data_IF_225604461269
#
_entry.id   IF_225604461269
#
_cell.length_a   1.000
_cell.length_b   1.000
_cell.length_c   1.000
_cell.angle_alpha   90.00
_cell.angle_beta   90.00
_cell.angle_gamma   90.00
#
_symmetry.space_group_name_H-M   'P 1'
#
loop_
_entity.id
_entity.type
_entity.pdbx_description
1 polymer ?
#
# COMPACT_ATOMS: atom_id res chain seq x y z
N UNK A 1 -25.20 3.07 -4.06
CA UNK A 1 -25.63 1.67 -4.03
C UNK A 1 -24.54 0.60 -3.81
N UNK A 2 -23.23 0.89 -4.87
CA UNK A 2 -22.06 -0.31 -5.04
C UNK A 2 -21.20 -0.35 -4.08
N UNK A 3 -20.88 0.57 -3.40
CA UNK A 3 -19.80 0.81 -2.17
C UNK A 3 -20.53 0.59 -1.21
N UNK A 4 -21.42 0.31 -0.51
CA UNK A 4 -21.88 -0.66 0.68
C UNK A 4 -22.23 -2.06 0.50
N UNK A 5 -22.34 -2.14 -1.00
CA UNK A 5 -22.74 -3.51 -1.19
C UNK A 5 -20.99 -4.51 -1.57
N UNK A 6 -20.38 -3.25 -1.57
CA UNK A 6 -19.23 -3.84 -1.61
C UNK A 6 -18.12 -4.21 -0.67
N UNK A 7 -18.77 -3.27 0.27
CA UNK A 7 -18.08 -2.82 1.38
C UNK A 7 -18.78 -4.54 2.74
N UNK A 8 -20.04 -4.44 2.65
CA UNK A 8 -20.87 -5.62 3.15
C UNK A 8 -20.07 -7.11 2.71
N UNK A 9 -19.56 -7.09 1.36
CA UNK A 9 -18.32 -8.16 0.49
C UNK A 9 -17.93 -8.40 0.99
N UNK A 10 -16.75 -7.58 1.59
CA UNK A 10 -15.53 -7.03 2.16
C UNK A 10 -15.39 -7.55 3.64
N UNK A 11 -16.58 -7.08 4.29
CA UNK A 11 -16.84 -7.42 6.10
C UNK A 11 -16.98 -9.54 6.08
N UNK A 12 -17.86 -9.40 5.04
CA UNK A 12 -18.35 -11.10 5.14
C UNK A 12 -17.32 -12.07 4.59
N UNK A 13 -16.47 -11.49 4.09
CA UNK A 13 -14.87 -12.20 3.54
C UNK A 13 -14.23 -11.97 4.31
N UNK A 14 -13.92 -11.06 5.68
CA UNK A 14 -12.47 -10.24 6.24
C UNK A 14 -12.41 -11.63 6.57
N UNK A 15 -12.78 -13.04 7.21
CA UNK A 15 -11.55 -13.77 7.80
C UNK A 15 -11.25 -14.71 6.84
N UNK A 16 -11.88 -14.65 5.52
CA UNK A 16 -11.20 -15.27 4.46
C UNK A 16 -9.49 -14.90 4.27
N UNK A 17 -9.67 -13.40 3.89
CA UNK A 17 -8.47 -12.62 3.91
C UNK A 17 -7.15 -12.54 4.81
N UNK A 18 -7.87 -12.95 6.66
CA UNK A 18 -6.85 -13.05 7.14
C UNK A 18 -6.19 -14.35 8.10
N UNK A 19 -6.65 -15.21 7.08
CA UNK A 19 -5.77 -16.63 7.10
C UNK A 19 -4.54 -16.33 6.61
N UNK A 20 -3.64 -15.79 7.48
CA UNK A 20 -2.08 -16.52 7.63
C UNK A 20 -1.46 -16.75 8.83
N UNK A 21 -0.81 -18.11 9.11
CA UNK A 21 -0.58 -18.83 9.85
C UNK A 21 0.26 -18.16 11.02
N UNK A 22 0.44 -16.82 11.29
CA UNK A 22 1.05 -16.53 12.38
C UNK A 22 0.64 -15.59 12.80
N UNK A 23 0.72 -15.81 14.20
CA UNK A 23 0.31 -14.16 15.01
C UNK A 23 0.26 -12.90 14.72
N UNK A 24 1.43 -12.07 14.48
CA UNK A 24 2.24 -10.96 14.45
C UNK A 24 1.62 -10.50 13.03
N UNK A 25 1.53 -11.47 11.83
CA UNK A 25 1.59 -10.74 10.52
C UNK A 25 -0.63 -10.98 10.44
N UNK A 26 -1.05 -12.32 11.12
CA UNK A 26 -2.32 -11.30 11.59
C UNK A 26 -2.82 -9.99 12.03
N UNK A 27 -2.12 -10.04 13.38
CA UNK A 27 -2.31 -8.71 13.63
C UNK A 27 -2.19 -7.39 12.63
N UNK A 28 -0.79 -7.36 11.92
CA UNK A 28 -0.83 -6.28 11.30
C UNK A 28 -1.97 -6.19 9.90
N UNK A 29 -2.32 -7.12 9.47
CA UNK A 29 -3.15 -7.73 8.27
C UNK A 29 -4.43 -7.14 9.03
N UNK A 30 -4.97 -7.51 10.18
CA UNK A 30 -6.06 -6.85 10.57
C UNK A 30 -6.28 -5.53 11.25
N UNK A 31 -5.36 -4.79 11.64
CA UNK A 31 -4.89 -3.40 11.59
C UNK A 31 -5.25 -2.62 10.14
N UNK A 32 -4.41 -3.22 9.42
CA UNK A 32 -4.67 -2.48 8.41
C UNK A 32 -5.79 -2.62 7.18
N UNK A 33 -6.69 -3.62 7.42
CA UNK A 33 -7.86 -3.75 6.64
C UNK A 33 -8.44 -2.80 8.05
N UNK A 34 -8.48 -2.91 9.12
CA UNK A 34 -9.87 -2.29 9.85
C UNK A 34 -9.37 -0.28 9.41
N UNK A 35 -8.17 0.08 9.57
CA UNK A 35 -7.89 1.41 8.90
C UNK A 35 -8.46 1.41 7.70
N UNK A 36 -8.35 1.21 6.77
CA UNK A 36 -8.77 1.29 5.21
C UNK A 36 -10.37 0.85 5.39
N UNK A 37 -10.96 0.16 6.22
CA UNK A 37 -12.34 0.46 5.92
C UNK A 37 -12.90 1.69 7.22
N UNK A 38 -12.52 2.09 7.92
CA UNK A 38 -12.81 3.27 8.84
C UNK A 38 -12.54 4.54 7.98
N UNK A 39 -10.99 4.57 7.27
CA UNK A 39 -10.84 5.57 6.29
C UNK A 39 -12.10 6.05 5.24
N UNK A 40 -11.91 4.88 4.60
CA UNK A 40 -13.18 4.22 3.68
C UNK A 40 -14.97 5.20 4.44
N UNK A 41 -15.07 4.51 5.60
CA UNK A 41 -16.39 5.18 6.02
C UNK A 41 -16.39 7.09 6.54
N UNK A 42 -14.68 7.11 6.71
CA UNK A 42 -15.21 8.77 7.27
C UNK A 42 -15.18 9.34 5.54
N UNK A 43 -14.08 8.69 4.93
CA UNK A 43 -14.98 9.74 2.93
C UNK A 43 -16.40 9.41 2.66
N UNK A 44 -16.82 8.52 2.82
CA UNK A 44 -18.49 8.48 2.57
C UNK A 44 -18.71 9.54 3.49
N UNK A 45 -18.84 9.28 4.67
CA UNK A 45 -19.70 10.53 5.91
C UNK A 45 -19.28 11.89 5.46
N UNK A 46 -18.27 12.30 5.08
CA UNK A 46 -17.84 13.57 4.26
C UNK A 46 -18.16 13.95 2.69
N UNK A 47 -18.88 12.75 2.30
CA UNK A 47 -19.23 13.27 0.48
C UNK A 47 -18.08 12.98 0.03
N UNK A 48 -16.91 12.25 0.46
CA UNK A 48 -15.61 12.27 -0.46
C UNK A 48 -16.00 11.33 -1.22
N UNK A 49 -15.23 11.00 -2.65
CA UNK A 49 -15.39 9.97 -3.76
C UNK A 49 -14.39 8.46 -2.94
N UNK A 50 -15.02 7.75 -2.86
CA UNK A 50 -14.22 6.22 -2.72
C UNK A 50 -14.31 5.57 -4.08
N UNK A 51 -12.83 4.79 -4.28
CA UNK A 51 -12.76 4.19 -5.31
C UNK A 51 -12.51 2.52 -4.66
N UNK A 52 -13.66 1.74 -5.65
CA UNK A 52 -13.18 0.15 -4.82
C UNK A 52 -12.05 -0.16 -4.87
N UNK A 53 -11.51 -0.29 -6.51
CA UNK A 53 -10.04 -0.43 -6.47
C UNK A 53 -9.03 0.02 -5.73
N UNK A 54 -9.27 1.14 -4.39
CA UNK A 54 -8.03 1.26 -3.89
C UNK A 54 -8.66 0.17 -2.55
N UNK A 55 -9.47 0.08 -1.61
CA UNK A 55 -10.34 -0.93 -0.80
C UNK A 55 -9.79 -2.05 -0.85
N UNK A 56 -9.82 -2.72 -2.37
CA UNK A 56 -9.24 -3.84 -2.76
C UNK A 56 -7.63 -3.95 -2.80
N UNK A 57 -7.11 -2.93 -3.17
CA UNK A 57 -5.46 -2.53 -3.03
C UNK A 57 -5.09 -2.82 -1.75
N UNK A 58 -5.75 -2.47 -0.78
CA UNK A 58 -5.63 -2.34 0.71
C UNK A 58 -5.38 -3.85 1.54
N UNK A 59 -7.00 -4.10 0.95
CA UNK A 59 -6.85 -5.49 1.36
C UNK A 59 -6.55 -6.41 1.29
N UNK A 60 -5.90 -7.03 -0.23
CA UNK A 60 -5.39 -7.82 -0.56
C UNK A 60 -3.95 -7.75 -0.87
N UNK A 61 -3.16 -6.44 0.09
CA UNK A 61 -1.94 -6.49 0.26
C UNK A 61 -0.95 -7.06 1.68
N UNK A 62 -1.70 -7.48 2.61
CA UNK A 62 -0.77 -8.65 3.04
C UNK A 62 -0.76 -9.49 2.44
N UNK A 63 -1.86 -10.43 1.47
CA UNK A 63 -1.61 -11.56 0.60
C UNK A 63 -0.79 -11.76 -0.24
N UNK A 64 -0.35 -10.26 -1.16
CA UNK A 64 0.35 -10.35 -1.69
C UNK A 64 2.12 -9.90 -1.14
N UNK A 65 2.17 -9.47 0.25
CA UNK A 65 3.31 -9.58 0.41
C UNK A 65 3.65 -10.83 1.05
N UNK A 66 2.31 -11.93 1.25
CA UNK A 66 2.99 -13.47 2.13
C UNK A 66 3.60 -13.95 1.15
N UNK A 67 2.93 -13.63 -0.20
CA UNK A 67 3.52 -14.79 -1.46
C UNK A 67 4.80 -14.08 -1.95
N UNK A 68 5.21 -12.99 -1.72
CA UNK A 68 6.87 -12.25 -2.13
C UNK A 68 7.53 -12.85 -0.96
N UNK A 69 7.24 -13.00 0.17
CA UNK A 69 8.48 -13.35 1.07
C UNK A 69 9.14 -14.19 0.63
N UNK A 70 10.81 -14.54 0.91
CA UNK A 70 11.28 -15.50 0.64
C UNK A 70 12.92 -15.44 1.52
N UNK A 71 12.53 -15.82 2.68
CA UNK A 71 13.41 -16.31 3.91
C UNK A 71 13.55 -14.35 4.44
N UNK A 72 12.40 -14.45 4.58
CA UNK A 72 12.33 -12.63 5.29
C UNK A 72 12.60 -11.24 4.38
N UNK A 73 12.68 -11.61 3.41
CA UNK A 73 13.11 -10.85 2.24
C UNK A 73 11.85 -10.75 1.30
N UNK A 74 11.56 -9.21 0.70
CA UNK A 74 10.55 -9.31 -0.79
C UNK A 74 11.81 -9.62 -2.10
N UNK A 75 11.95 -10.80 -2.02
CA UNK A 75 12.11 -10.78 -3.42
C UNK A 75 10.66 -10.55 -5.22
N UNK A 76 11.64 -9.15 -5.81
CA UNK A 76 11.01 -8.24 -6.91
C UNK A 76 10.80 -9.23 -7.64
N UNK A 77 11.01 -10.13 -7.70
CA UNK A 77 11.07 -10.95 -9.32
C UNK A 77 9.31 -11.73 -9.01
N UNK A 78 9.46 -12.40 -7.47
CA UNK A 78 8.08 -12.72 -6.87
C UNK A 78 7.11 -11.72 -6.79
N UNK A 79 7.35 -10.58 -6.27
CA UNK A 79 6.30 -9.74 -6.60
C UNK A 79 5.62 -9.18 -7.13
N UNK A 80 6.30 -8.62 -8.43
CA UNK A 80 5.49 -8.88 -9.71
C UNK A 80 4.64 -9.90 -10.18
N UNK A 81 5.18 -11.36 -10.26
CA UNK A 81 5.03 -12.31 -10.54
C UNK A 81 3.51 -12.93 -9.71
N UNK A 82 3.85 -12.42 -8.73
CA UNK A 82 2.24 -12.51 -7.79
C UNK A 82 1.29 -11.81 -7.82
N UNK A 83 0.93 -10.44 -8.30
CA UNK A 83 0.20 -9.72 -8.53
C UNK A 83 -0.67 -9.98 -8.92
N UNK A 84 -0.89 -10.81 -10.35
CA UNK A 84 -1.89 -11.89 -10.97
C UNK A 84 -2.68 -13.04 -10.45
N UNK A 85 -1.70 -13.95 -9.67
CA UNK A 85 -2.68 -14.79 -8.86
C UNK A 85 -3.18 -14.05 -7.76
N UNK A 86 -2.72 -13.06 -6.77
CA UNK A 86 -3.52 -12.93 -6.26
C UNK A 86 -5.03 -11.88 -6.88
N UNK A 87 -4.87 -11.26 -7.70
CA UNK A 87 -6.25 -10.79 -7.92
C UNK A 87 -7.34 -11.63 -8.84
N UNK A 88 -6.60 -12.80 -9.16
CA UNK A 88 -7.62 -14.22 -9.91
C UNK A 88 -8.19 -14.86 -8.93
N UNK A 89 -7.14 -15.21 -7.91
CA UNK A 89 -7.72 -16.06 -6.78
C UNK A 89 -9.01 -15.12 -6.30
N UNK A 90 -8.65 -14.07 -6.03
CA UNK A 90 -9.94 -13.31 -5.40
C UNK A 90 -11.14 -13.10 -6.13
N UNK A 91 -10.69 -12.84 -7.23
CA UNK A 91 -12.21 -12.91 -8.67
C UNK A 91 -12.80 -14.09 -8.32
N UNK A 92 -12.17 -15.46 -8.17
CA UNK A 92 -12.90 -16.60 -7.91
C UNK A 92 -14.27 -16.59 -6.75
N UNK A 93 -13.58 -15.58 -5.83
CA UNK A 93 -14.18 -15.28 -4.49
C UNK A 93 -15.40 -14.17 -4.51
N UNK A 94 -14.97 -13.19 -4.84
CA UNK A 94 -15.92 -11.43 -5.09
C UNK A 94 -15.45 -11.19 -6.48
N UNK A 95 -16.61 -11.02 -7.19
CA UNK A 95 -16.99 -10.12 -8.22
C UNK A 95 -16.23 -8.72 -8.62
N UNK A 96 -14.48 -8.58 -8.69
CA UNK A 96 -14.27 -7.37 -8.50
C UNK A 96 -13.93 -7.32 -10.69
N UNK A 97 -14.41 -6.73 -10.95
CA UNK A 97 -14.50 -6.17 -12.09
C UNK A 97 -13.25 -5.89 -12.61
N UNK A 98 -12.75 -6.12 -13.52
CA UNK A 98 -11.21 -6.78 -14.22
C UNK A 98 -10.74 -5.25 -14.61
N UNK A 99 -11.50 -4.31 -14.90
CA UNK A 99 -11.05 -2.80 -15.38
C UNK A 99 -10.14 -2.21 -13.70
N UNK A 100 -10.33 -2.92 -12.69
CA UNK A 100 -9.67 -2.52 -12.00
C UNK A 100 -8.21 -2.87 -11.57
N UNK A 101 -8.14 -4.45 -12.57
CA UNK A 101 -6.62 -4.83 -12.04
C UNK A 101 -5.15 -4.18 -12.29
N UNK A 102 -5.10 -3.17 -13.45
CA UNK A 102 -4.26 -2.24 -13.92
C UNK A 102 -4.21 -1.56 -12.43
N UNK A 103 -5.50 -0.86 -12.54
CA UNK A 103 -5.53 0.48 -11.34
C UNK A 103 -4.70 -0.33 -9.74
N UNK A 104 -5.11 -1.33 -9.46
CA UNK A 104 -4.78 -2.04 -7.98
C UNK A 104 -3.07 -2.15 -8.65
N UNK A 105 -2.21 -2.94 -9.56
CA UNK A 105 -1.20 -3.49 -9.56
C UNK A 105 -0.21 -2.03 -9.53
N UNK A 106 -1.24 -0.93 -10.36
CA UNK A 106 -0.23 0.57 -9.83
C UNK A 106 0.01 1.31 -8.73
N UNK A 107 -1.38 1.04 -7.62
CA UNK A 107 -1.46 1.58 -6.41
C UNK A 107 0.16 0.75 -5.98
N UNK A 108 0.22 -0.65 -6.36
CA UNK A 108 0.89 -1.94 -5.41
C UNK A 108 2.36 -1.48 -5.82
N UNK A 109 3.00 -1.21 -7.39
CA UNK A 109 4.34 -1.08 -7.92
C UNK A 109 4.61 0.44 -7.36
N UNK A 110 3.78 1.28 -7.06
CA UNK A 110 4.03 2.71 -6.21
C UNK A 110 4.64 2.41 -5.18
N UNK A 111 3.91 1.12 -4.36
CA UNK A 111 4.26 1.52 -3.18
C UNK A 111 6.10 1.39 -3.08
N UNK A 112 6.46 0.45 -3.86
CA UNK A 112 7.59 -0.04 -4.19
C UNK A 112 8.79 1.45 -4.25
N UNK A 113 7.82 1.91 -5.50
CA UNK A 113 8.54 3.36 -5.72
C UNK A 113 8.66 4.70 -4.89
N UNK A 114 7.56 4.42 -3.97
CA UNK A 114 7.45 5.67 -2.81
C UNK A 114 8.80 5.42 -1.86
N UNK A 115 9.71 4.43 -1.75
CA UNK A 115 10.81 4.08 -1.32
C UNK A 115 11.78 4.97 -1.88
N UNK A 116 11.83 4.98 -3.45
CA UNK A 116 12.83 5.57 -4.15
C UNK A 116 13.01 6.85 -4.26
N UNK A 117 14.06 7.56 -3.18
CA UNK A 117 13.84 8.97 -3.02
C UNK A 117 15.10 9.65 -3.60
N UNK A 118 15.34 9.33 -4.25
CA UNK A 118 16.68 10.16 -5.49
C UNK A 118 16.54 10.74 -6.54
N UNK A 119 17.11 11.57 -6.68
CA UNK A 119 17.50 12.36 -7.55
C UNK A 119 16.03 12.62 -8.22
N UNK A 120 15.87 12.38 -10.06
CA UNK A 120 14.10 12.95 -9.98
C UNK A 120 13.06 12.09 -9.70
N UNK A 121 13.41 10.41 -9.32
CA UNK A 121 12.63 9.34 -9.29
C UNK A 121 11.24 10.35 -7.86
N UNK A 122 10.67 11.12 -7.54
CA UNK A 122 10.27 11.32 -6.70
C UNK A 122 9.23 12.46 -7.21
N UNK A 123 9.58 12.89 -8.23
CA UNK A 123 9.16 14.54 -9.12
C UNK A 123 8.29 13.42 -9.74
N UNK A 124 8.58 12.17 -10.60
CA UNK A 124 8.07 11.11 -11.68
C UNK A 124 6.64 10.22 -10.46
N UNK A 125 7.16 9.77 -9.32
CA UNK A 125 6.53 9.36 -8.64
C UNK A 125 4.87 10.75 -8.37
N UNK A 126 5.33 11.12 -8.00
CA UNK A 126 4.59 12.55 -7.53
C UNK A 126 3.36 12.72 -8.55
N UNK A 127 3.98 12.80 -9.80
CA UNK A 127 3.23 13.16 -11.08
C UNK A 127 2.58 11.76 -11.43
N UNK A 128 2.68 10.54 -10.90
CA UNK A 128 1.80 9.48 -11.03
C UNK A 128 0.56 9.83 -11.12
N UNK A 129 -0.61 9.44 -12.09
CA UNK A 129 -2.07 9.23 -11.61
C UNK A 129 -2.43 8.75 -10.31
N UNK A 130 -1.93 7.34 -10.25
CA UNK A 130 -2.35 6.94 -9.28
C UNK A 130 -1.95 7.36 -7.87
N UNK A 131 -0.51 8.15 -7.60
CA UNK A 131 -0.38 8.81 -6.82
C UNK A 131 -0.76 9.04 -5.34
N UNK A 132 -1.82 9.72 -5.43
CA UNK A 132 -2.44 10.10 -3.99
C UNK A 132 -2.97 8.70 -3.51
N UNK A 133 -4.05 7.66 -4.38
CA UNK A 133 -3.89 6.39 -3.73
C UNK A 133 -2.62 5.53 -2.99
N UNK A 134 -1.80 5.95 -3.81
CA UNK A 134 -0.69 4.78 -3.37
C UNK A 134 -0.13 5.36 -2.25
N UNK A 135 -0.09 6.91 -1.59
CA UNK A 135 0.22 7.49 -0.65
C UNK A 135 -0.08 7.57 0.46
N UNK A 136 -1.72 7.42 0.48
CA UNK A 136 -3.13 7.10 1.24
C UNK A 136 -2.72 5.66 2.07
N UNK A 137 -2.51 4.57 0.78
CA UNK A 137 -1.75 3.55 1.35
C UNK A 137 -0.71 3.19 2.30
N UNK A 138 0.03 4.13 1.75
CA UNK A 138 1.27 3.94 2.42
C UNK A 138 1.22 4.36 3.76
N UNK A 139 0.16 5.65 3.92
CA UNK A 139 -0.06 6.15 5.36
C UNK A 139 -0.53 5.30 6.35
N UNK A 140 -1.65 4.35 5.86
CA UNK A 140 -2.34 3.41 6.30
C UNK A 140 -1.16 2.37 6.68
N UNK A 141 -0.76 2.05 5.73
CA UNK A 141 0.39 1.09 6.01
C UNK A 141 1.53 1.48 7.12
N UNK A 142 1.97 2.31 7.25
CA UNK A 142 2.61 2.90 8.27
C UNK A 142 1.62 3.31 9.60
N UNK A 143 0.97 3.70 9.86
CA UNK A 143 -0.31 3.39 10.85
C UNK A 143 -0.47 2.23 11.57
N UNK A 144 -0.70 0.71 10.45
CA UNK A 144 -0.92 -0.09 11.37
C UNK A 144 0.31 -1.15 11.22
N UNK A 145 1.94 -0.82 10.99
CA UNK A 145 3.05 -1.30 11.56
C UNK A 145 3.04 -0.59 12.99
N UNK A 146 3.79 -1.26 13.84
CA UNK A 146 4.49 -1.17 15.04
C UNK A 146 5.54 0.26 15.24
N UNK A 147 6.48 -0.24 14.25
CA UNK A 147 7.63 0.42 13.83
C UNK A 147 7.29 2.23 13.43
N UNK A 148 7.49 3.05 14.39
CA UNK A 148 7.28 4.56 13.47
C UNK A 148 8.59 4.76 12.05
N UNK A 149 7.42 4.85 11.24
CA UNK A 149 8.15 4.97 9.66
C UNK A 149 8.42 6.94 9.31
N UNK A 150 8.76 7.28 8.97
CA UNK A 150 8.72 8.87 8.36
C UNK A 150 8.81 9.14 7.20
N UNK A 151 8.39 8.21 5.90
CA UNK A 151 8.21 8.44 4.82
C UNK A 151 6.99 8.97 4.52
N UNK A 152 5.97 8.64 5.31
CA UNK A 152 4.97 9.54 5.14
C UNK A 152 5.29 10.88 5.23
N UNK A 153 5.63 11.62 6.27
CA UNK A 153 5.86 12.97 6.65
C UNK A 153 7.14 13.00 5.90
N UNK A 154 7.76 12.74 5.21
CA UNK A 154 8.56 13.04 3.96
C UNK A 154 8.10 13.30 2.98
N UNK A 155 7.23 12.39 2.50
CA UNK A 155 5.87 12.47 1.23
C UNK A 155 4.88 13.61 1.45
N UNK A 156 4.28 13.93 3.31
CA UNK A 156 3.58 15.17 3.29
C UNK A 156 4.35 16.14 2.91
N UNK A 157 5.37 16.74 3.30
CA UNK A 157 6.48 17.43 3.52
C UNK A 157 6.73 17.65 1.51
N UNK A 158 7.24 16.98 1.20
CA UNK A 158 7.51 17.03 -0.65
C UNK A 158 6.27 17.34 -1.53
N UNK A 159 5.40 16.97 -0.94
CA UNK A 159 3.69 17.56 -1.98
C UNK A 159 3.92 18.79 -1.31
N UNK A 160 3.94 19.32 -0.40
CA UNK A 160 3.86 20.98 -0.25
C UNK A 160 4.32 22.05 -0.45
N UNK A 161 5.87 21.62 -0.15
CA UNK A 161 6.87 22.42 -0.81
C UNK A 161 7.40 23.09 -1.92
N UNK A 162 7.77 23.95 -2.37
CA UNK A 162 8.33 24.53 -3.51
C UNK A 162 9.54 23.75 -4.33
N UNK A 163 9.72 23.70 -5.46
CA UNK A 163 10.95 22.68 -5.98
C UNK A 163 12.31 22.99 -5.37
N UNK A 164 12.32 24.45 -4.85
CA UNK A 164 14.15 24.68 -4.14
C UNK A 164 13.73 23.74 -2.46
N UNK A 165 12.34 23.69 -2.08
CA UNK A 165 12.58 23.05 -0.82
C UNK A 165 12.52 21.73 -1.15
N UNK A 166 11.92 21.20 -2.32
CA UNK A 166 11.68 19.92 -2.93
C UNK A 166 13.41 18.97 -3.12
N UNK A 167 14.29 19.92 -3.83
CA UNK A 167 15.63 19.48 -3.57
C UNK A 167 16.27 19.62 -2.63
N UNK A 168 15.77 20.49 -1.27
CA UNK A 168 16.52 20.13 -0.43
C UNK A 168 16.32 19.14 0.55
N UNK A 169 14.51 18.60 0.27
CA UNK A 169 14.63 17.60 1.17
C UNK A 169 15.30 16.56 0.36
N UNK A 170 15.79 16.54 -0.99
CA UNK A 170 16.14 14.66 -1.49
C UNK A 170 17.92 15.27 -0.68
N UNK A 171 18.32 15.87 -1.10
CA UNK A 171 19.79 16.35 -0.29
C UNK A 171 19.93 15.80 1.03
N UNK A 172 19.08 16.50 2.10
CA UNK A 172 19.36 15.92 2.98
C UNK A 172 18.90 15.04 3.30
N UNK A 173 18.48 13.82 2.39
CA UNK A 173 18.80 11.99 3.00
C UNK A 173 20.02 11.33 2.71
N UNK A 174 20.23 10.77 4.22
CA UNK A 174 21.65 10.34 4.27
C UNK A 174 21.35 9.08 3.40
N UNK A 175 22.88 8.85 3.02
CA UNK A 175 23.03 7.57 2.42
C UNK A 175 22.73 6.22 2.54
N UNK A 176 22.63 6.48 4.60
CA UNK A 176 22.41 5.20 5.56
C UNK A 176 21.02 5.21 4.97
N UNK A 177 20.13 6.34 4.72
CA UNK A 177 18.65 6.17 4.73
C UNK A 177 18.44 5.90 3.12
N UNK A 178 19.24 5.94 2.45
CA UNK A 178 18.76 5.62 1.16
C UNK A 178 18.86 3.86 0.74
N UNK A 179 20.11 2.96 1.80
CA UNK A 179 20.60 2.18 2.02
C UNK A 179 19.55 0.93 2.06
N UNK A 180 19.21 1.67 3.40
CA UNK A 180 17.81 1.02 4.38
C UNK A 180 16.81 0.56 3.70
N UNK A 181 16.30 1.88 2.78
CA UNK A 181 15.25 1.74 1.58
C UNK A 181 15.04 0.32 0.70
N UNK A 182 16.44 1.13 0.10
CA UNK A 182 17.00 -0.08 -1.01
C UNK A 182 16.83 -1.64 -0.59
N UNK A 183 17.51 -1.71 0.85
CA UNK A 183 17.91 -3.13 1.06
C UNK A 183 16.62 -3.83 1.44
N UNK A 184 15.13 -3.08 2.38
CA UNK A 184 14.12 -3.98 3.17
C UNK A 184 13.04 -3.30 2.42
N UNK A 185 12.95 -2.56 1.40
CA UNK A 185 12.11 -1.76 1.01
C UNK A 185 11.05 -1.40 1.85
N UNK A 186 11.72 -1.49 3.23
CA UNK A 186 10.81 -1.46 4.80
C UNK A 186 9.77 -2.54 4.77
N UNK A 187 9.41 -3.77 3.98
CA UNK A 187 8.51 -4.87 3.97
C UNK A 187 9.02 -5.72 5.23
N UNK A 188 9.80 -6.22 4.92
CA UNK A 188 10.78 -6.57 6.10
C UNK A 188 10.10 -7.19 7.92
N UNK A 189 10.04 -5.46 7.93
CA UNK A 189 9.29 -5.16 8.87
C UNK A 189 8.17 -5.61 9.37
N UNK A 190 7.14 -5.19 8.57
CA UNK A 190 5.91 -5.33 8.47
C UNK A 190 5.05 -6.90 8.44
N UNK A 191 6.52 -7.90 8.53
CA UNK A 191 5.74 -9.04 8.76
C UNK A 191 7.02 -9.79 9.57
N UNK A 192 7.73 -9.09 10.65
CA UNK A 192 8.02 -10.07 12.27
C UNK A 192 7.70 -9.71 13.07
#
# INVERSE_FOLDING_TARGET
CSVRRQRQMCIRDRNKFLIANEPEKTDYSRKLVTEALRNTDKRFKTNKSVTPGFLIAALLWPELLNKCLSKGEINLKKFFRSMDPVLRKQQKITAIPRKFNSYIKDIWILQLKLHSRIGKQPYKTLRHPRFRAAYDLMLLREKSSTKKRSLGKWWTGFQKNDDNKRKLLINSLKEKDLHESFKTFGFSEELR
#
